data_IF_303384403233
#
_entry.id   IF_303384403233
#
_cell.length_a   1.000
_cell.length_b   1.000
_cell.length_c   1.000
_cell.angle_alpha   90.00
_cell.angle_beta   90.00
_cell.angle_gamma   90.00
#
_symmetry.space_group_name_H-M   'P 1'
#
loop_
_entity.id
_entity.type
_entity.pdbx_description
1 polymer ?
#
# COMPACT_ATOMS: atom_id res chain seq x y z
N UNK A 1 -20.00 41.40 5.57
CA UNK A 1 -19.29 40.51 4.62
C UNK A 1 -19.40 39.14 3.97
N UNK A 2 -20.17 39.23 2.98
CA UNK A 2 -20.47 37.94 2.60
C UNK A 2 -18.93 37.07 2.16
N UNK A 3 -18.68 36.06 2.69
CA UNK A 3 -17.88 35.00 2.19
C UNK A 3 -17.71 35.35 0.93
N UNK A 4 -16.44 35.28 0.57
CA UNK A 4 -16.26 34.92 -1.11
C UNK A 4 -16.44 33.65 -1.66
N UNK A 5 -16.63 33.31 -2.57
CA UNK A 5 -16.85 31.54 -3.37
C UNK A 5 -16.22 31.24 -3.01
N UNK A 6 -14.73 31.56 -3.12
CA UNK A 6 -13.17 30.11 -2.69
C UNK A 6 -13.44 29.87 -1.12
N UNK A 7 -13.51 31.08 -0.61
CA UNK A 7 -13.83 30.64 0.99
C UNK A 7 -15.23 29.69 1.44
N UNK A 8 -15.97 29.46 0.52
CA UNK A 8 -16.85 29.07 0.70
C UNK A 8 -16.50 27.37 0.52
N UNK A 9 -16.01 26.98 -0.89
CA UNK A 9 -15.62 26.03 -1.36
C UNK A 9 -14.33 25.50 -0.18
N UNK A 10 -13.49 26.82 -0.45
CA UNK A 10 -12.81 25.77 0.94
C UNK A 10 -13.08 25.12 2.08
N UNK A 11 -13.81 25.81 2.70
CA UNK A 11 -14.94 25.54 4.30
C UNK A 11 -15.20 24.11 3.84
N UNK A 12 -15.74 23.68 2.65
CA UNK A 12 -16.84 22.84 2.52
C UNK A 12 -15.31 21.54 2.12
N UNK A 13 -14.69 21.81 1.36
CA UNK A 13 -13.50 21.00 1.24
C UNK A 13 -13.04 20.22 2.90
N UNK A 14 -12.58 21.23 3.55
CA UNK A 14 -11.82 21.10 4.92
C UNK A 14 -12.83 20.41 5.58
N UNK A 15 -14.06 20.70 5.87
CA UNK A 15 -15.51 19.97 6.60
C UNK A 15 -15.34 18.66 5.80
N UNK A 16 -15.15 18.19 4.97
CA UNK A 16 -15.01 17.11 3.78
C UNK A 16 -13.81 15.94 4.70
N UNK A 17 -13.10 16.89 4.75
CA UNK A 17 -10.74 16.14 4.62
C UNK A 17 -11.28 15.82 6.09
N UNK A 18 -11.71 16.51 6.95
CA UNK A 18 -12.08 15.91 8.32
C UNK A 18 -12.77 15.06 9.06
N UNK A 19 -13.36 14.56 8.17
CA UNK A 19 -14.51 13.29 8.11
C UNK A 19 -13.44 12.24 8.81
N UNK A 20 -13.82 11.30 9.86
CA UNK A 20 -13.31 10.12 10.51
C UNK A 20 -13.38 9.09 8.97
N UNK A 21 -14.41 9.16 8.78
CA UNK A 21 -15.22 8.51 7.72
C UNK A 21 -14.62 8.29 6.50
N UNK A 22 -14.22 9.43 6.32
CA UNK A 22 -13.47 9.56 4.28
C UNK A 22 -11.95 8.85 4.82
N UNK A 23 -11.62 9.31 5.56
CA UNK A 23 -10.02 8.59 6.27
C UNK A 23 -10.07 7.06 6.16
N UNK A 24 -11.45 6.94 6.54
CA UNK A 24 -11.09 5.20 7.14
C UNK A 24 -11.27 4.46 5.48
N UNK A 25 -12.05 5.15 4.40
CA UNK A 25 -12.48 4.37 3.14
C UNK A 25 -11.20 4.75 2.38
N UNK A 26 -10.53 5.94 2.68
CA UNK A 26 -9.16 6.04 1.78
C UNK A 26 -8.03 4.62 2.38
N UNK A 27 -8.63 4.70 3.93
CA UNK A 27 -7.24 3.55 3.98
C UNK A 27 -7.83 2.50 3.90
N UNK A 28 -8.65 1.49 3.68
CA UNK A 28 -9.48 0.81 3.10
C UNK A 28 -8.82 0.30 1.61
N UNK A 29 -9.13 1.51 0.79
CA UNK A 29 -8.62 1.71 -0.40
C UNK A 29 -7.57 1.47 -1.32
N UNK A 30 -6.60 2.19 -0.45
CA UNK A 30 -4.89 2.18 -0.57
C UNK A 30 -4.63 0.43 -0.32
N UNK A 31 -5.27 0.47 0.87
CA UNK A 31 -5.11 -1.53 1.22
C UNK A 31 -5.66 -2.54 0.16
N UNK A 32 -6.75 -2.43 -0.86
CA UNK A 32 -7.25 -3.08 -0.87
C UNK A 32 -6.85 -4.07 -1.98
N UNK A 33 -5.49 -3.70 -3.06
CA UNK A 33 -4.93 -4.61 -3.56
C UNK A 33 -4.01 -6.01 -2.33
N UNK A 34 -3.43 -5.59 -1.42
CA UNK A 34 -2.88 -6.05 -0.57
C UNK A 34 -3.66 -7.20 0.53
N UNK A 35 -4.89 -6.28 0.68
CA UNK A 35 -6.07 -7.60 1.51
C UNK A 35 -6.35 -8.63 0.46
N UNK A 36 -6.87 -8.34 -0.82
CA UNK A 36 -7.60 -9.28 -1.80
C UNK A 36 -5.88 -10.26 -2.35
N UNK A 37 -4.67 -9.97 -2.33
CA UNK A 37 -3.49 -10.61 -2.69
C UNK A 37 -3.16 -11.73 -1.35
N UNK A 38 -3.13 -11.22 -0.35
CA UNK A 38 -3.24 -11.64 1.01
C UNK A 38 -3.90 -13.11 1.07
N UNK A 39 -5.34 -12.50 0.85
CA UNK A 39 -6.34 -13.53 1.40
C UNK A 39 -6.40 -14.59 -0.09
N UNK A 40 -6.42 -14.18 -0.90
CA UNK A 40 -5.94 -15.23 -2.20
C UNK A 40 -4.77 -16.28 -2.04
N UNK A 41 -3.49 -16.10 -1.72
CA UNK A 41 -2.68 -16.47 -0.65
C UNK A 41 -2.50 -17.09 -0.25
N UNK A 42 -3.95 -16.69 1.54
CA UNK A 42 -3.98 -18.17 2.19
C UNK A 42 -4.93 -18.92 1.68
N UNK A 43 -5.82 -18.78 0.89
CA UNK A 43 -6.67 -19.67 0.11
C UNK A 43 -5.74 -20.70 -0.34
N UNK A 44 -4.37 -20.38 -0.96
CA UNK A 44 -3.91 -20.93 -1.94
C UNK A 44 -2.73 -21.38 -1.58
N UNK A 45 -1.74 -21.46 -0.56
CA UNK A 45 -1.08 -21.20 -0.24
C UNK A 45 0.42 -21.82 -0.87
N UNK A 46 0.02 -23.02 -1.78
CA UNK A 46 0.90 -24.19 -2.72
C UNK A 46 1.13 -23.19 -3.71
N UNK A 47 0.02 -22.08 -4.34
CA UNK A 47 0.24 -21.16 -5.18
C UNK A 47 1.40 -20.06 -5.16
N UNK A 48 1.19 -19.47 -3.34
CA UNK A 48 1.68 -18.69 -3.31
C UNK A 48 3.25 -18.47 -2.97
N UNK A 49 3.69 -20.29 -2.60
CA UNK A 49 4.87 -20.66 -2.61
C UNK A 49 5.54 -20.56 -4.11
N UNK A 50 4.66 -21.35 -4.85
CA UNK A 50 5.28 -21.51 -6.44
C UNK A 50 5.92 -20.03 -6.93
N UNK A 51 4.54 -19.12 -6.41
CA UNK A 51 4.94 -17.95 -7.17
C UNK A 51 5.99 -16.82 -6.84
N UNK A 52 6.61 -17.00 -4.94
CA UNK A 52 7.66 -16.40 -4.98
C UNK A 52 8.90 -17.31 -5.15
N UNK A 53 8.31 -19.00 -5.48
CA UNK A 53 10.01 -19.34 -6.16
C UNK A 53 10.34 -19.15 -7.27
N UNK A 54 9.37 -19.25 -8.13
CA UNK A 54 9.23 -18.34 -9.66
C UNK A 54 9.97 -17.06 -9.93
N UNK A 55 9.50 -15.62 -9.08
CA UNK A 55 9.73 -15.01 -9.37
C UNK A 55 11.24 -14.88 -8.32
N UNK A 56 11.99 -15.17 -7.36
CA UNK A 56 12.94 -14.67 -6.39
C UNK A 56 13.88 -15.66 -6.71
N UNK A 57 13.58 -17.07 -6.79
CA UNK A 57 14.43 -18.26 -7.15
C UNK A 57 15.15 -18.70 -5.73
N UNK A 58 14.47 -17.68 -4.45
CA UNK A 58 14.94 -18.15 -3.19
C UNK A 58 13.97 -19.10 -2.45
N UNK A 59 15.02 -20.08 -1.78
CA UNK A 59 14.79 -21.14 -1.04
C UNK A 59 15.15 -20.55 0.21
N UNK A 60 14.14 -21.16 1.71
CA UNK A 60 12.87 -21.33 1.57
C UNK A 60 11.96 -20.88 1.08
N UNK A 61 11.35 -21.33 -0.19
CA UNK A 61 9.83 -20.03 -0.85
C UNK A 61 8.63 -20.28 -0.05
N UNK A 62 8.41 -21.17 0.89
CA UNK A 62 7.39 -21.40 2.09
C UNK A 62 7.86 -19.59 3.01
N UNK A 63 8.66 -20.07 3.20
CA UNK A 63 9.11 -18.88 4.52
C UNK A 63 8.97 -17.51 4.03
N UNK A 64 9.63 -17.21 2.89
CA UNK A 64 9.22 -16.04 2.30
C UNK A 64 7.65 -15.64 1.60
N UNK A 65 6.92 -16.63 1.65
CA UNK A 65 5.23 -16.34 0.70
C UNK A 65 4.76 -16.60 2.39
N UNK A 66 5.35 -17.36 3.47
CA UNK A 66 4.43 -16.27 4.59
C UNK A 66 4.82 -15.06 5.55
N UNK A 67 5.72 -14.12 4.89
CA UNK A 67 6.28 -13.08 5.15
C UNK A 67 5.37 -12.32 3.98
N UNK A 68 5.30 -12.67 3.02
CA UNK A 68 4.59 -11.98 2.62
C UNK A 68 3.15 -11.50 3.18
N UNK A 69 2.70 -12.88 2.72
CA UNK A 69 0.50 -13.06 3.17
C UNK A 69 0.95 -12.11 5.29
N UNK A 70 2.03 -12.15 6.24
CA UNK A 70 2.13 -11.15 7.11
C UNK A 70 2.27 -9.81 6.98
N UNK A 71 3.05 -9.78 6.04
CA UNK A 71 3.15 -8.17 5.37
C UNK A 71 1.90 -7.90 4.66
N UNK A 72 1.32 -8.46 3.90
CA UNK A 72 0.01 -7.85 3.28
C UNK A 72 -0.98 -7.77 3.83
N UNK A 73 -0.96 -8.88 4.94
CA UNK A 73 -2.29 -8.69 5.91
C UNK A 73 -2.42 -7.66 7.09
N UNK A 74 -1.04 -8.44 7.81
CA UNK A 74 -0.70 -7.58 8.99
C UNK A 74 -0.77 -6.09 8.59
N UNK A 75 -0.02 -5.79 7.38
CA UNK A 75 0.26 -4.26 7.24
C UNK A 75 -0.93 -3.68 6.73
N UNK A 76 -1.83 -4.13 5.90
CA UNK A 76 -3.29 -3.29 5.67
C UNK A 76 -3.71 -3.40 6.92
N UNK A 77 -3.95 -4.62 8.04
CA UNK A 77 -4.56 -4.32 9.08
C UNK A 77 -4.08 -3.02 10.27
N UNK A 78 -3.18 -3.27 10.51
CA UNK A 78 -2.39 -1.63 11.03
C UNK A 78 -2.70 -0.31 10.70
N UNK A 79 -2.57 -0.23 9.14
CA UNK A 79 -2.76 1.07 8.64
C UNK A 79 -4.95 1.21 8.59
N UNK A 80 -5.10 0.19 8.26
CA UNK A 80 -6.76 0.42 8.64
C UNK A 80 -7.53 0.85 10.14
N UNK A 81 -6.45 -0.25 11.03
CA UNK A 81 -6.68 0.49 12.65
C UNK A 81 -6.62 1.63 12.71
N UNK A 82 -5.54 2.13 11.95
CA UNK A 82 -5.27 3.67 12.46
C UNK A 82 -4.34 3.81 13.78
N UNK A 83 -3.78 4.90 14.23
CA UNK A 83 -3.37 4.96 16.03
C UNK A 83 -2.34 4.82 15.69
N UNK A 84 -1.53 4.77 16.75
CA UNK A 84 -0.31 4.56 16.83
C UNK A 84 0.76 3.90 15.85
N UNK A 85 0.32 2.82 15.58
CA UNK A 85 1.21 1.44 14.94
C UNK A 85 0.69 1.85 13.33
N UNK A 86 -0.07 2.67 12.69
CA UNK A 86 -0.50 2.66 11.23
C UNK A 86 0.40 3.08 10.36
N UNK A 87 1.59 3.77 11.24
CA UNK A 87 2.69 3.93 9.77
C UNK A 87 3.78 2.80 9.82
N UNK A 88 3.76 2.26 11.19
CA UNK A 88 4.46 0.83 10.81
C UNK A 88 3.65 0.09 9.13
N UNK A 89 2.41 -0.46 9.71
CA UNK A 89 1.74 -0.52 8.13
C UNK A 89 1.80 -0.35 7.19
N UNK A 90 1.74 0.87 6.75
CA UNK A 90 1.75 2.02 5.93
C UNK A 90 3.22 1.84 5.48
N UNK A 91 4.51 1.59 5.94
CA UNK A 91 6.30 1.48 5.43
C UNK A 91 5.98 0.10 4.96
N UNK A 92 5.84 -0.49 5.65
CA UNK A 92 5.87 -1.95 5.61
C UNK A 92 5.02 -2.70 4.03
N UNK A 93 3.98 -1.90 3.86
CA UNK A 93 3.71 -2.44 2.60
C UNK A 93 4.19 -1.54 1.63
N UNK A 94 4.93 0.03 1.46
CA UNK A 94 5.29 0.29 0.88
C UNK A 94 6.76 -0.43 0.02
N UNK A 95 7.44 -0.65 1.70
CA UNK A 95 8.39 -1.62 1.24
C UNK A 95 8.29 -2.60 0.21
N UNK A 96 7.55 -3.48 0.33
CA UNK A 96 6.98 -5.08 -0.07
C UNK A 96 6.73 -4.39 -1.25
N UNK A 97 5.79 -3.39 -1.72
CA UNK A 97 5.35 -2.99 -2.97
C UNK A 97 6.89 -2.48 -3.69
N UNK A 98 7.71 -2.05 -3.29
CA UNK A 98 8.90 -1.55 -4.05
C UNK A 98 9.63 -2.60 -4.36
N UNK A 99 10.01 -3.86 -3.20
CA UNK A 99 10.44 -5.12 -3.74
C UNK A 99 9.73 -6.14 -4.61
N UNK A 100 8.45 -6.15 -4.56
CA UNK A 100 7.45 -7.07 -5.12
C UNK A 100 7.72 -6.27 -7.02
N UNK A 101 7.90 -5.01 -6.74
CA UNK A 101 7.20 -4.32 -8.09
C UNK A 101 9.02 -4.65 -9.17
N UNK A 102 10.32 -4.52 -8.49
CA UNK A 102 11.25 -4.90 -8.86
C UNK A 102 11.04 -6.56 -9.19
N UNK A 103 10.79 -7.31 -8.81
CA UNK A 103 11.03 -8.79 -9.22
C UNK A 103 9.61 -8.92 -10.34
N UNK A 104 8.88 -8.72 -9.91
CA UNK A 104 7.54 -8.84 -11.11
C UNK A 104 7.36 -7.83 -11.95
N UNK A 105 8.13 -6.83 -12.10
CA UNK A 105 7.47 -5.55 -12.95
C UNK A 105 8.75 -4.99 -13.89
N UNK A 106 9.52 -6.20 -13.84
CA UNK A 106 11.05 -5.32 -13.86
C UNK A 106 10.72 -5.25 -15.74
N UNK A 107 10.53 -4.12 -15.88
CA UNK A 107 9.90 -3.66 -17.99
C UNK A 107 11.39 -4.06 -18.57
N UNK A 108 12.60 -3.35 -18.02
CA UNK A 108 13.44 -3.95 -19.11
C UNK A 108 14.28 -4.90 -18.78
N UNK A 109 13.67 -6.16 -18.00
CA UNK A 109 14.29 -7.29 -18.73
C UNK A 109 13.30 -8.11 -19.42
N UNK A 110 11.76 -7.44 -19.83
CA UNK A 110 11.09 -8.25 -20.05
C UNK A 110 11.06 -8.42 -21.82
N UNK A 111 10.01 -9.04 -22.22
CA UNK A 111 10.02 -9.16 -23.95
C UNK A 111 9.90 -7.71 -24.50
N UNK A 112 9.75 -7.51 -25.86
CA UNK A 112 9.61 -5.76 -26.22
C UNK A 112 8.14 -5.82 -26.94
N UNK A 113 7.34 -6.83 -26.75
CA UNK A 113 6.06 -6.71 -26.95
C UNK A 113 5.15 -6.36 -25.60
N UNK A 114 5.92 -6.79 -24.41
CA UNK A 114 5.35 -6.82 -22.97
C UNK A 114 5.92 -5.43 -22.51
N UNK A 115 6.87 -5.34 -22.69
CA UNK A 115 7.43 -3.87 -22.37
C UNK A 115 6.88 -2.96 -21.48
N UNK A 116 6.44 -2.45 -22.51
CA UNK A 116 5.11 -1.37 -22.37
C UNK A 116 3.85 -0.91 -21.51
N UNK A 117 3.49 -2.40 -21.55
CA UNK A 117 2.68 -3.26 -20.16
C UNK A 117 3.23 -3.29 -18.87
N UNK A 118 4.73 -3.97 -19.10
CA UNK A 118 5.27 -3.71 -17.12
C UNK A 118 5.69 -2.40 -16.76
N UNK A 119 5.97 -1.70 -18.11
CA UNK A 119 6.47 -0.08 -17.84
C UNK A 119 5.23 0.49 -16.75
N UNK A 120 4.36 0.89 -17.60
CA UNK A 120 2.59 0.89 -17.01
C UNK A 120 2.69 0.89 -15.34
N UNK A 121 2.77 -0.54 -15.43
CA UNK A 121 2.62 -1.03 -13.98
C UNK A 121 3.46 -1.18 -12.77
N UNK A 122 4.67 -0.93 -13.44
CA UNK A 122 6.08 -0.53 -12.58
C UNK A 122 6.11 1.31 -12.19
N UNK A 123 4.87 2.09 -12.93
CA UNK A 123 5.17 3.35 -12.38
C UNK A 123 3.60 3.39 -11.92
N UNK A 124 2.66 2.52 -11.69
CA UNK A 124 1.46 2.76 -11.15
C UNK A 124 1.81 2.14 -9.57
N UNK A 125 2.88 1.15 -9.53
CA UNK A 125 3.32 1.01 -8.11
C UNK A 125 4.09 1.91 -7.65
N UNK A 126 5.06 2.71 -8.01
CA UNK A 126 5.93 3.58 -7.95
C UNK A 126 4.94 4.63 -7.43
N UNK A 127 3.66 5.30 -7.82
CA UNK A 127 2.86 6.07 -7.35
C UNK A 127 2.01 5.50 -5.78
N UNK A 128 1.35 4.02 -6.09
CA UNK A 128 1.03 3.76 -4.48
C UNK A 128 2.25 3.60 -3.38
N UNK A 129 3.71 3.75 -4.09
CA UNK A 129 4.41 3.45 -2.87
C UNK A 129 4.71 5.00 -2.53
N UNK A 130 4.57 5.71 -3.17
CA UNK A 130 4.31 7.06 -2.64
C UNK A 130 3.14 7.70 -2.06
N UNK A 131 2.08 6.86 -2.37
CA UNK A 131 0.78 7.11 -1.78
C UNK A 131 0.67 6.61 -0.55
N UNK A 132 1.60 4.70 0.13
CA UNK A 132 1.87 4.56 1.38
C UNK A 132 2.99 5.35 1.70
N UNK A 133 4.03 5.89 1.21
CA UNK A 133 5.03 6.33 2.17
C UNK A 133 4.34 7.76 2.45
N UNK A 134 3.57 8.72 2.45
CA UNK A 134 3.14 9.93 2.66
C UNK A 134 2.16 9.64 3.64
N UNK A 135 1.42 8.19 3.71
CA UNK A 135 0.27 7.73 4.66
C UNK A 135 1.14 7.63 5.96
N UNK A 136 2.62 6.91 5.62
CA UNK A 136 3.08 6.73 7.17
C UNK A 136 3.91 7.36 7.63
N UNK A 137 3.99 8.89 7.03
CA UNK A 137 5.17 10.12 7.38
C UNK A 137 3.54 10.74 8.08
N UNK A 138 2.47 10.92 7.55
CA UNK A 138 1.29 11.46 8.28
C UNK A 138 0.80 10.91 9.65
N UNK A 139 0.63 9.57 9.56
CA UNK A 139 0.25 8.76 10.61
C UNK A 139 1.58 8.90 11.47
N UNK A 140 2.92 8.73 11.83
CA UNK A 140 4.38 9.07 12.58
C UNK A 140 3.91 10.51 13.16
N UNK A 141 3.34 11.17 12.19
CA UNK A 141 3.31 12.80 12.75
C UNK A 141 2.26 13.19 14.02
N UNK A 142 0.81 12.57 13.50
CA UNK A 142 -0.27 12.42 14.28
C UNK A 142 0.06 11.28 15.47
N UNK A 143 0.88 10.46 15.59
CA UNK A 143 1.03 9.72 16.95
C UNK A 143 2.24 10.82 18.21
N UNK A 144 3.23 11.74 17.10
CA UNK A 144 3.73 12.13 17.60
C UNK A 144 3.29 13.40 18.60
N UNK A 145 2.26 13.98 17.78
CA UNK A 145 1.64 14.80 18.40
C UNK A 145 0.50 14.89 19.15
N UNK A 146 0.42 13.68 19.58
CA UNK A 146 -0.34 12.90 20.65
C UNK A 146 0.45 12.77 22.04
N UNK A 147 1.56 12.55 21.87
CA UNK A 147 2.54 12.37 23.03
C UNK A 147 3.09 13.40 24.07
N UNK A 148 3.02 14.90 23.41
CA UNK A 148 2.65 15.75 23.71
C UNK A 148 2.24 16.43 24.32
#
# INVERSE_FOLDING_TARGET
MSASPLSAVQSAAENLLGQSWLAMIARIAVTLPFLLSGVAKLADFGGATAEVRGLTGFEPAALLAVLVIMTQLGGSALLIAGGRYAWIGAAALAGFTAIATLFAHAFWLKPATERFLHQNIFFEHVSIIGGLALLAILAARSCRGRAR
#
